data_IF_317070288596
#
_entry.id   IF_317070288596
#
_cell.length_a   1.000
_cell.length_b   1.000
_cell.length_c   1.000
_cell.angle_alpha   90.00
_cell.angle_beta   90.00
_cell.angle_gamma   90.00
#
_symmetry.space_group_name_H-M   'P 1'
#
loop_
_entity.id
_entity.type
_entity.pdbx_description
1 polymer ?
#
# COMPACT_ATOMS: atom_id res chain seq x y z
N UNK A 1 65.60 -33.27 36.98
CA UNK A 1 64.22 -33.59 38.09
C UNK A 1 63.12 -33.39 37.29
N UNK A 2 62.14 -34.81 36.15
CA UNK A 2 60.89 -35.31 36.55
C UNK A 2 59.94 -34.27 37.43
N UNK A 3 58.84 -34.43 36.64
CA UNK A 3 57.40 -34.30 36.82
C UNK A 3 56.18 -33.82 38.19
N UNK A 4 55.54 -33.14 37.87
CA UNK A 4 54.16 -33.52 37.55
C UNK A 4 53.16 -32.24 37.26
N UNK A 5 51.68 -31.91 36.61
CA UNK A 5 50.85 -32.72 36.48
C UNK A 5 49.60 -32.39 36.37
N UNK A 6 48.88 -32.50 34.98
CA UNK A 6 47.21 -32.20 35.51
C UNK A 6 46.78 -30.61 34.84
N UNK A 7 45.44 -30.76 34.59
CA UNK A 7 44.43 -31.03 33.70
C UNK A 7 43.36 -30.38 33.30
N UNK A 8 43.45 -30.12 31.86
CA UNK A 8 42.00 -30.42 31.71
C UNK A 8 41.29 -28.76 32.21
N UNK A 9 40.28 -28.05 31.24
CA UNK A 9 39.69 -28.38 29.85
C UNK A 9 38.78 -26.32 29.39
N UNK A 10 38.48 -26.66 28.14
CA UNK A 10 37.84 -26.21 27.03
C UNK A 10 37.51 -24.52 27.40
N UNK A 11 37.87 -24.35 25.86
CA UNK A 11 37.17 -23.40 25.05
C UNK A 11 36.72 -21.64 25.08
N UNK A 12 38.21 -21.52 24.53
CA UNK A 12 37.83 -20.04 24.38
C UNK A 12 37.55 -20.28 22.50
N UNK A 13 36.62 -19.66 22.46
CA UNK A 13 35.89 -18.84 21.10
C UNK A 13 36.80 -18.25 20.65
N UNK A 14 37.83 -17.99 19.26
CA UNK A 14 38.00 -17.42 18.54
C UNK A 14 37.10 -16.67 17.68
N UNK A 15 36.89 -15.61 17.99
CA UNK A 15 35.97 -14.28 16.67
C UNK A 15 37.29 -14.48 15.35
N UNK A 16 36.81 -15.29 14.74
CA UNK A 16 38.10 -14.67 13.12
C UNK A 16 36.23 -14.30 12.65
N UNK A 17 36.61 -13.14 11.72
CA UNK A 17 36.03 -12.28 10.58
C UNK A 17 36.26 -13.15 9.21
N UNK A 18 35.24 -13.44 8.53
CA UNK A 18 35.35 -13.82 7.22
C UNK A 18 34.09 -13.37 6.61
N UNK A 19 33.81 -12.15 5.78
CA UNK A 19 33.08 -11.85 4.53
C UNK A 19 33.42 -13.13 3.63
N UNK A 20 32.21 -13.40 2.79
CA UNK A 20 32.26 -13.82 1.29
C UNK A 20 30.76 -13.02 0.54
N UNK A 21 31.65 -11.74 -0.40
CA UNK A 21 30.25 -11.46 -0.85
C UNK A 21 30.43 -12.14 -2.42
N UNK A 22 29.17 -12.99 -2.14
CA UNK A 22 29.06 -13.64 -3.76
C UNK A 22 28.52 -12.75 -4.84
N UNK A 23 29.59 -12.34 -5.28
CA UNK A 23 29.16 -12.06 -6.86
C UNK A 23 28.60 -13.04 -7.90
N UNK A 24 27.02 -12.08 -7.90
CA UNK A 24 26.23 -12.83 -9.33
C UNK A 24 27.28 -12.53 -10.82
N UNK A 25 28.04 -13.21 -11.39
CA UNK A 25 28.50 -13.30 -12.55
C UNK A 25 27.23 -13.59 -13.52
N UNK A 26 27.02 -12.72 -14.74
CA UNK A 26 25.74 -12.76 -15.84
C UNK A 26 27.02 -13.36 -16.99
N UNK A 27 27.00 -14.44 -17.19
CA UNK A 27 27.95 -15.08 -18.83
C UNK A 27 26.84 -15.46 -19.67
N UNK A 28 26.82 -14.25 -20.88
CA UNK A 28 26.20 -14.17 -21.77
C UNK A 28 27.00 -15.48 -23.00
N UNK A 29 27.01 -16.43 -23.39
CA UNK A 29 27.77 -17.01 -24.30
C UNK A 29 26.79 -18.23 -25.31
N UNK A 30 26.61 -17.59 -26.25
CA UNK A 30 25.89 -17.92 -27.31
C UNK A 30 26.32 -19.58 -27.75
N UNK A 31 25.48 -20.81 -28.22
CA UNK A 31 25.68 -21.63 -29.29
C UNK A 31 24.99 -22.61 -29.49
N UNK A 32 24.40 -23.08 -30.13
CA UNK A 32 23.85 -24.12 -31.42
C UNK A 32 23.03 -25.33 -30.55
N UNK A 33 21.49 -24.98 -30.84
CA UNK A 33 20.64 -26.39 -31.70
C UNK A 33 20.68 -27.71 -30.93
N UNK A 34 19.81 -28.70 -30.46
CA UNK A 34 18.86 -29.52 -31.11
C UNK A 34 18.13 -29.91 -29.99
N UNK A 35 16.65 -30.06 -30.62
CA UNK A 35 15.53 -30.31 -30.60
C UNK A 35 15.24 -30.74 -29.01
N UNK A 36 14.19 -30.52 -28.51
CA UNK A 36 12.96 -31.13 -27.15
C UNK A 36 11.34 -30.15 -27.78
N UNK A 37 10.92 -30.66 -27.85
CA UNK A 37 9.12 -30.53 -28.04
C UNK A 37 9.22 -30.03 -26.68
N UNK A 38 8.94 -28.82 -26.57
CA UNK A 38 8.01 -28.15 -24.88
C UNK A 38 7.84 -26.86 -25.23
N UNK A 39 6.76 -26.44 -25.84
CA UNK A 39 6.07 -25.60 -25.61
C UNK A 39 6.21 -24.44 -24.58
N UNK A 40 7.79 -23.54 -24.27
CA UNK A 40 7.81 -22.56 -23.24
C UNK A 40 7.46 -21.62 -24.46
N UNK A 41 6.64 -20.78 -24.73
CA UNK A 41 6.08 -19.34 -25.20
C UNK A 41 6.43 -18.78 -23.81
N UNK A 42 7.66 -18.28 -23.78
CA UNK A 42 8.29 -17.17 -22.65
C UNK A 42 7.35 -16.38 -22.45
N UNK A 43 6.63 -15.35 -21.49
CA UNK A 43 5.90 -14.52 -21.71
C UNK A 43 6.79 -13.37 -21.43
N UNK A 44 7.32 -12.99 -22.89
CA UNK A 44 8.21 -11.40 -23.14
C UNK A 44 7.52 -10.72 -23.85
N UNK A 45 6.51 -9.86 -22.49
CA UNK A 45 5.85 -8.64 -22.59
C UNK A 45 7.03 -7.94 -23.10
N UNK A 46 7.04 -7.02 -24.30
CA UNK A 46 8.12 -6.11 -24.38
C UNK A 46 8.64 -6.53 -25.44
N UNK A 47 7.97 -6.52 -26.94
CA UNK A 47 8.46 -6.96 -28.04
C UNK A 47 9.49 -6.25 -28.72
N UNK A 48 10.04 -4.95 -28.26
CA UNK A 48 10.90 -3.71 -28.51
C UNK A 48 10.15 -3.09 -29.77
N UNK A 49 8.44 -3.91 -30.30
CA UNK A 49 8.72 -2.90 -31.45
C UNK A 49 7.01 -1.74 -31.13
N UNK A 50 5.86 -2.74 -30.19
CA UNK A 50 5.13 -2.19 -29.98
C UNK A 50 4.80 -2.61 -28.29
N UNK A 51 5.87 -3.31 -27.38
CA UNK A 51 5.78 -3.21 -26.30
C UNK A 51 4.75 -4.75 -25.83
N UNK A 52 4.09 -3.54 -25.25
CA UNK A 52 2.72 -4.84 -24.57
C UNK A 52 1.77 -4.52 -25.23
N UNK A 53 1.45 -3.50 -26.34
CA UNK A 53 0.12 -3.03 -26.94
C UNK A 53 -0.78 -4.61 -27.33
N UNK A 54 -1.82 -4.51 -27.26
CA UNK A 54 -2.35 -6.29 -28.07
C UNK A 54 -2.23 -6.71 -27.06
N UNK A 55 -1.24 -7.02 -26.34
CA UNK A 55 -1.56 -8.09 -24.99
C UNK A 55 -2.46 -7.68 -23.85
N UNK A 56 -2.28 -9.72 -22.97
CA UNK A 56 -3.45 -9.47 -21.90
C UNK A 56 -3.07 -8.61 -21.00
N UNK A 57 -3.31 -7.63 -20.03
CA UNK A 57 -3.46 -7.18 -19.00
C UNK A 57 -4.08 -7.80 -17.34
N UNK A 58 -2.94 -8.04 -16.48
CA UNK A 58 -3.85 -8.20 -15.05
C UNK A 58 -4.11 -7.03 -13.99
N UNK A 59 -5.18 -6.34 -14.50
CA UNK A 59 -5.33 -5.22 -13.71
C UNK A 59 -5.28 -5.40 -11.98
N UNK A 60 -5.10 -6.46 -11.41
CA UNK A 60 -4.99 -6.73 -9.89
C UNK A 60 -3.46 -6.58 -9.77
N UNK A 61 -2.48 -7.12 -10.88
CA UNK A 61 -0.86 -6.40 -10.76
C UNK A 61 -0.05 -5.19 -10.12
N UNK A 62 0.97 -5.17 -10.74
CA UNK A 62 1.03 -3.85 -10.95
C UNK A 62 0.15 -2.58 -12.25
N UNK A 63 0.69 -1.20 -11.63
CA UNK A 63 -0.06 -0.17 -12.50
C UNK A 63 1.25 -0.19 -13.61
N UNK A 64 0.53 -0.11 -14.89
CA UNK A 64 1.58 0.05 -16.35
C UNK A 64 2.60 -0.46 -16.46
N UNK A 65 2.70 -1.43 -15.65
CA UNK A 65 4.76 -2.15 -15.74
C UNK A 65 4.06 -3.71 -16.42
N UNK A 66 5.23 -3.68 -17.30
CA UNK A 66 5.22 -5.08 -18.04
C UNK A 66 5.17 -6.58 -17.49
N UNK A 67 5.37 -6.25 -15.80
CA UNK A 67 5.41 -7.23 -15.26
C UNK A 67 3.70 -8.12 -14.66
N UNK A 68 2.88 -7.20 -15.10
CA UNK A 68 1.33 -7.49 -14.85
C UNK A 68 0.77 -7.69 -16.43
N UNK A 69 1.23 -7.91 -18.07
CA UNK A 69 1.00 -8.33 -18.80
C UNK A 69 1.13 -10.03 -18.65
N UNK A 70 0.00 -10.48 -20.16
CA UNK A 70 -0.36 -11.76 -19.92
C UNK A 70 0.39 -12.24 -21.62
N UNK A 71 -0.29 -13.30 -22.19
CA UNK A 71 -0.13 -13.38 -23.62
C UNK A 71 -0.81 -12.41 -24.39
N UNK A 72 -0.44 -12.31 -25.58
CA UNK A 72 -1.04 -11.20 -26.99
C UNK A 72 -2.43 -12.30 -26.91
N UNK A 73 -3.32 -11.01 -27.28
CA UNK A 73 -4.65 -11.17 -27.84
C UNK A 73 -4.76 -10.99 -28.51
N UNK A 74 -4.25 -9.51 -28.94
CA UNK A 74 -4.28 -9.30 -30.98
C UNK A 74 -3.35 -9.38 -31.93
N UNK A 75 -3.54 -10.24 -32.91
CA UNK A 75 -2.46 -10.33 -33.99
C UNK A 75 -2.29 -8.72 -34.35
N UNK A 76 -1.36 -8.00 -34.06
CA UNK A 76 -1.04 -6.82 -34.46
C UNK A 76 -0.28 -6.66 -36.06
N UNK A 77 0.71 -7.90 -35.97
CA UNK A 77 0.63 -8.37 -37.61
C UNK A 77 -0.29 -8.47 -38.82
N UNK A 78 -0.92 -9.20 -38.40
CA UNK A 78 -1.82 -9.22 -39.31
C UNK A 78 -3.27 -7.95 -38.93
N UNK A 79 -3.26 -7.37 -38.09
CA UNK A 79 -4.22 -5.93 -38.50
C UNK A 79 -3.33 -4.83 -38.92
N UNK A 80 -1.80 -4.72 -38.54
CA UNK A 80 -1.16 -3.77 -39.23
C UNK A 80 -0.88 -3.86 -41.05
N UNK A 81 -1.11 -5.30 -41.39
CA UNK A 81 -1.55 -5.56 -42.71
C UNK A 81 -2.45 -4.88 -43.36
N UNK A 82 -3.44 -5.50 -42.48
CA UNK A 82 -4.71 -4.96 -42.87
C UNK A 82 -5.63 -3.82 -42.67
N UNK A 83 -4.77 -2.76 -41.38
CA UNK A 83 -5.67 -1.86 -40.71
C UNK A 83 -3.95 -0.82 -40.73
N UNK A 84 -3.54 -0.86 -41.21
CA UNK A 84 -1.95 0.42 -40.98
C UNK A 84 -2.80 1.28 -40.36
N UNK A 85 -3.64 2.13 -41.07
CA UNK A 85 -3.85 3.46 -40.66
C UNK A 85 -4.66 3.57 -39.58
N UNK A 86 -4.98 2.58 -38.62
CA UNK A 86 -5.34 2.97 -37.67
C UNK A 86 -4.67 2.11 -36.54
N UNK A 87 -3.37 1.94 -36.89
CA UNK A 87 -2.33 2.15 -36.09
C UNK A 87 -1.12 2.61 -35.94
N UNK A 88 -1.87 3.64 -34.44
CA UNK A 88 -1.01 4.99 -34.33
C UNK A 88 0.24 4.75 -33.78
N UNK A 89 1.32 5.23 -33.94
CA UNK A 89 2.51 5.75 -33.41
C UNK A 89 2.50 6.95 -33.23
N UNK A 90 2.67 7.75 -32.24
CA UNK A 90 3.12 8.94 -31.92
C UNK A 90 4.65 9.46 -30.92
N UNK A 91 4.87 10.10 -31.64
CA UNK A 91 6.80 10.33 -31.08
C UNK A 91 6.16 11.49 -29.81
N UNK A 92 5.83 11.16 -28.52
CA UNK A 92 5.71 12.13 -27.40
C UNK A 92 6.81 12.87 -26.61
N UNK A 93 8.16 12.44 -26.19
CA UNK A 93 8.91 13.04 -25.51
C UNK A 93 8.54 14.44 -24.48
N UNK A 94 8.38 13.68 -24.12
CA UNK A 94 7.92 14.23 -22.68
C UNK A 94 8.10 13.99 -20.99
N UNK A 95 8.41 14.82 -20.30
CA UNK A 95 8.56 14.40 -18.80
C UNK A 95 7.36 15.18 -18.05
N UNK A 96 7.32 14.47 -17.11
CA UNK A 96 6.19 14.84 -15.75
C UNK A 96 6.79 14.33 -14.63
N UNK A 97 6.35 14.62 -13.43
CA UNK A 97 6.10 14.20 -12.01
C UNK A 97 4.61 13.97 -11.35
N UNK A 98 4.75 12.93 -11.00
CA UNK A 98 3.42 12.71 -10.91
C UNK A 98 2.97 12.02 -9.22
N UNK A 99 1.93 12.97 -8.39
CA UNK A 99 1.58 13.04 -7.35
C UNK A 99 0.33 12.00 -6.76
N UNK A 100 0.30 11.00 -6.12
CA UNK A 100 -0.71 10.29 -5.51
C UNK A 100 -1.27 10.24 -4.38
N UNK A 101 -1.59 10.04 -3.40
CA UNK A 101 -2.04 9.92 -2.02
C UNK A 101 -3.29 9.46 -1.75
N UNK A 102 -3.50 8.74 -0.15
CA UNK A 102 -4.38 8.12 -0.07
C UNK A 102 -4.21 8.11 1.71
N UNK A 103 -5.41 8.10 2.16
CA UNK A 103 -5.71 8.28 3.81
C UNK A 103 -5.42 6.63 4.29
N UNK A 104 -4.96 5.57 3.41
CA UNK A 104 -5.11 4.24 3.65
C UNK A 104 -4.82 3.65 1.95
N UNK A 105 -4.42 2.26 1.80
CA UNK A 105 -3.67 1.45 1.08
C UNK A 105 -4.91 1.31 -0.10
N UNK A 106 -6.20 1.15 0.20
CA UNK A 106 -7.54 1.16 -0.64
C UNK A 106 -7.80 2.59 -1.36
N UNK A 107 -7.69 3.59 -0.51
CA UNK A 107 -7.77 5.00 -0.91
C UNK A 107 -6.74 5.24 -2.46
N UNK A 108 -5.64 4.89 -1.80
CA UNK A 108 -4.18 5.32 -2.50
C UNK A 108 -4.54 4.11 -3.80
N UNK A 109 -5.13 3.48 -3.86
CA UNK A 109 -5.16 2.53 -4.81
C UNK A 109 -6.43 2.74 -5.81
N UNK A 110 -7.33 3.23 -5.31
CA UNK A 110 -8.69 3.89 -5.91
C UNK A 110 -8.15 5.00 -6.98
N UNK A 111 -6.82 6.10 -6.03
CA UNK A 111 -6.81 7.32 -7.39
C UNK A 111 -6.00 6.30 -8.26
N UNK A 112 -5.02 5.14 -8.08
CA UNK A 112 -4.45 4.64 -9.52
C UNK A 112 -5.28 4.05 -10.29
N UNK A 113 -6.45 3.47 -9.37
CA UNK A 113 -7.56 2.61 -10.70
C UNK A 113 -8.17 3.83 -11.58
N UNK A 114 -8.69 4.78 -10.81
CA UNK A 114 -9.03 6.26 -11.65
C UNK A 114 -8.83 6.48 -12.98
N UNK A 115 -7.12 6.42 -13.08
CA UNK A 115 -6.21 6.88 -14.55
C UNK A 115 -6.56 6.30 -15.72
N UNK A 116 -7.29 4.73 -15.47
CA UNK A 116 -7.98 4.16 -16.62
C UNK A 116 -9.36 3.88 -16.76
N UNK A 117 -10.14 3.97 -17.07
CA UNK A 117 -11.63 4.06 -16.97
C UNK A 117 -12.20 2.56 -16.53
N UNK A 118 -11.69 1.74 -17.53
CA UNK A 118 -12.04 0.32 -16.70
C UNK A 118 -12.20 -0.10 -15.77
N UNK A 119 -10.82 0.52 -14.97
CA UNK A 119 -10.67 0.33 -13.63
C UNK A 119 -11.15 0.91 -12.37
N UNK A 120 -11.29 2.16 -12.84
CA UNK A 120 -12.05 3.37 -12.25
C UNK A 120 -12.85 2.94 -11.18
N UNK A 121 -14.02 2.08 -11.17
CA UNK A 121 -15.25 1.54 -10.23
C UNK A 121 -14.52 0.62 -8.95
N UNK A 122 -12.89 0.36 -9.43
CA UNK A 122 -12.33 -0.58 -8.60
C UNK A 122 -11.18 0.23 -7.95
N UNK A 123 -10.72 -0.40 -6.58
CA UNK A 123 -9.65 -0.35 -6.10
C UNK A 123 -8.67 -1.39 -6.14
N UNK A 124 -7.91 -1.40 -7.54
CA UNK A 124 -7.02 -2.32 -7.92
C UNK A 124 -5.40 -2.45 -8.20
N UNK A 125 -4.67 -2.76 -8.52
CA UNK A 125 -3.10 -2.25 -8.80
C UNK A 125 -2.69 -2.64 -7.60
N UNK A 126 -2.85 -3.75 -6.48
CA UNK A 126 -2.48 -4.08 -5.29
C UNK A 126 -1.07 -4.50 -4.87
N UNK A 127 -0.62 -5.53 -6.54
CA UNK A 127 0.88 -5.74 -6.45
C UNK A 127 1.65 -4.21 -6.39
N UNK A 128 1.02 -2.93 -7.03
CA UNK A 128 2.48 -1.38 -6.39
C UNK A 128 2.38 -1.39 -5.24
N UNK A 129 1.72 -1.59 -4.63
CA UNK A 129 1.52 -1.59 -2.89
C UNK A 129 2.46 -2.77 -2.38
N UNK A 130 2.13 -3.85 -2.38
CA UNK A 130 2.63 -5.09 -2.07
C UNK A 130 4.49 -5.17 -2.03
N UNK A 131 4.61 -4.78 -3.46
CA UNK A 131 5.85 -4.95 -4.11
C UNK A 131 6.78 -4.19 -3.55
N UNK A 132 5.88 -2.93 -3.55
CA UNK A 132 7.24 -2.00 -2.71
C UNK A 132 7.45 -2.06 -0.92
N UNK A 133 6.70 -2.38 -0.19
CA UNK A 133 6.64 -2.12 1.18
C UNK A 133 6.47 -3.72 1.28
N UNK A 134 6.19 -4.87 1.39
CA UNK A 134 6.52 -6.46 1.88
C UNK A 134 7.74 -6.93 1.29
N UNK A 135 8.40 -7.46 2.72
CA UNK A 135 9.63 -7.86 2.69
C UNK A 135 9.60 -9.65 2.41
N UNK A 136 8.28 -9.94 2.10
CA UNK A 136 8.32 -11.35 2.40
C UNK A 136 7.60 -11.68 0.91
N UNK A 137 7.97 -12.61 0.04
CA UNK A 137 7.14 -13.17 -0.47
C UNK A 137 5.95 -13.89 -0.79
N UNK A 138 5.21 -14.26 0.27
CA UNK A 138 4.43 -14.82 1.00
C UNK A 138 3.47 -13.20 0.72
N UNK A 139 3.88 -12.44 1.36
CA UNK A 139 3.00 -10.77 1.69
C UNK A 139 2.63 -10.23 -0.01
N UNK A 140 3.51 -10.64 -1.04
CA UNK A 140 2.44 -10.66 -2.17
C UNK A 140 1.95 -10.68 -3.25
N UNK A 141 1.18 -11.77 -2.72
CA UNK A 141 -0.47 -12.25 -2.99
C UNK A 141 -1.38 -11.47 -1.96
N UNK A 142 -1.20 -11.11 -0.81
CA UNK A 142 -2.23 -10.54 -0.14
C UNK A 142 -2.71 -9.17 -0.94
N UNK A 143 -4.03 -9.49 -0.85
CA UNK A 143 -4.65 -8.14 -0.81
C UNK A 143 -5.41 -7.30 0.41
N UNK A 144 -4.67 -7.57 1.43
CA UNK A 144 -4.91 -6.98 2.86
C UNK A 144 -4.05 -5.96 3.31
N UNK A 145 -4.13 -4.82 3.68
CA UNK A 145 -3.07 -3.64 3.97
C UNK A 145 -3.87 -3.42 5.58
N UNK A 146 -2.58 -2.57 6.27
CA UNK A 146 -2.82 -2.50 7.68
C UNK A 146 -3.59 -0.99 6.94
N UNK A 147 -4.32 -1.02 7.61
CA UNK A 147 -5.50 0.10 7.89
C UNK A 147 -4.63 1.63 8.69
N UNK A 148 -3.63 1.28 9.63
CA UNK A 148 -3.39 2.08 10.47
C UNK A 148 -2.19 3.16 9.39
N UNK A 149 -1.80 2.79 8.54
CA UNK A 149 -0.90 2.96 7.65
C UNK A 149 -1.60 3.92 6.53
N UNK A 150 -0.74 5.76 5.81
CA UNK A 150 -0.79 6.22 4.70
C UNK A 150 -0.30 5.93 3.86
N UNK A 151 -0.55 6.57 2.53
CA UNK A 151 0.01 6.00 1.62
C UNK A 151 0.30 7.27 0.18
N UNK A 152 1.34 7.62 -0.32
CA UNK A 152 1.24 8.19 -2.04
C UNK A 152 2.49 7.92 -2.58
N UNK A 153 2.35 8.75 -3.65
CA UNK A 153 4.22 8.64 -4.49
C UNK A 153 4.18 10.12 -4.94
N UNK A 154 5.28 9.92 -5.65
CA UNK A 154 5.83 10.87 -6.32
C UNK A 154 6.97 10.51 -7.19
N UNK A 155 6.32 10.44 -8.30
CA UNK A 155 6.20 9.17 -9.72
C UNK A 155 7.40 10.00 -10.50
N UNK A 156 8.83 9.95 -11.45
CA UNK A 156 9.22 10.82 -12.76
C UNK A 156 8.51 9.84 -13.48
N UNK A 157 7.44 10.06 -14.53
CA UNK A 157 7.60 9.53 -15.74
C UNK A 157 7.77 10.23 -17.06
N UNK A 158 8.61 9.61 -18.10
CA UNK A 158 9.80 9.96 -18.86
C UNK A 158 8.70 9.49 -19.88
N UNK A 159 7.93 9.68 -20.98
CA UNK A 159 6.90 9.43 -22.45
C UNK A 159 8.67 9.36 -23.09
N UNK A 160 8.53 8.72 -23.82
CA UNK A 160 9.29 8.52 -25.23
C UNK A 160 8.28 8.47 -26.48
N UNK A 161 7.47 7.51 -26.44
CA UNK A 161 6.58 7.38 -27.71
C UNK A 161 4.94 6.95 -26.84
N UNK A 162 3.81 6.88 -27.67
CA UNK A 162 2.73 6.40 -27.71
C UNK A 162 2.26 5.18 -28.51
N UNK A 163 1.73 4.03 -28.32
CA UNK A 163 1.09 2.92 -29.95
C UNK A 163 -0.36 2.88 -28.92
N UNK A 164 -1.19 3.02 -30.16
CA UNK A 164 -2.70 2.36 -29.54
C UNK A 164 -3.50 2.22 -31.16
N UNK A 165 -4.49 1.47 -30.42
CA UNK A 165 -5.30 1.34 -31.65
C UNK A 165 -6.33 2.43 -31.81
N UNK A 166 -6.64 3.01 -33.20
CA UNK A 166 -7.78 3.64 -33.28
C UNK A 166 -8.85 2.82 -33.93
N UNK A 167 -9.42 2.04 -33.06
CA UNK A 167 -10.27 0.86 -33.66
C UNK A 167 -11.45 0.17 -32.47
N UNK A 168 -12.25 -0.21 -32.44
CA UNK A 168 -13.46 -0.32 -31.26
C UNK A 168 -12.82 -1.88 -30.66
N UNK A 169 -13.84 -2.14 -29.90
CA UNK A 169 -13.50 -3.67 -29.65
C UNK A 169 -14.02 -4.88 -30.36
N UNK A 170 -14.95 -4.73 -31.12
CA UNK A 170 -15.83 -5.39 -32.12
C UNK A 170 -14.36 -5.75 -33.46
N UNK A 171 -13.71 -4.46 -33.62
CA UNK A 171 -13.32 -4.41 -35.16
C UNK A 171 -11.85 -5.24 -34.46
N UNK A 172 -11.81 -4.98 -33.43
CA UNK A 172 -10.31 -5.78 -32.89
C UNK A 172 -10.68 -7.51 -32.61
N UNK A 173 -11.52 -7.63 -32.36
CA UNK A 173 -12.34 -9.28 -32.25
C UNK A 173 -12.09 -9.95 -33.49
N UNK A 174 -12.14 -9.17 -34.56
CA UNK A 174 -11.56 -10.04 -35.75
C UNK A 174 -10.20 -10.31 -36.01
N UNK A 175 -8.64 -9.94 -35.18
CA UNK A 175 -7.96 -10.00 -34.86
C UNK A 175 -7.15 -10.71 -33.74
N UNK A 176 -8.01 -11.39 -33.73
CA UNK A 176 -7.34 -12.23 -32.42
C UNK A 176 -6.21 -13.48 -32.50
N UNK A 177 -5.15 -13.52 -31.95
CA UNK A 177 -3.94 -14.76 -32.24
C UNK A 177 -4.63 -15.82 -32.22
N UNK A 178 -4.51 -17.16 -33.04
CA UNK A 178 -4.57 -18.32 -33.00
C UNK A 178 -4.63 -18.99 -31.56
N UNK A 179 -3.65 -18.36 -30.84
CA UNK A 179 -3.63 -18.75 -29.69
C UNK A 179 -4.69 -18.60 -28.81
N UNK A 180 -4.81 -17.74 -28.99
CA UNK A 180 -5.76 -17.19 -27.66
C UNK A 180 -7.38 -17.59 -28.45
N UNK A 181 -7.29 -17.48 -29.42
CA UNK A 181 -8.79 -18.46 -30.26
C UNK A 181 -8.66 -19.62 -29.67
N UNK A 182 -7.64 -20.51 -29.70
CA UNK A 182 -7.36 -22.02 -29.11
C UNK A 182 -7.76 -22.30 -27.71
N UNK A 183 -7.45 -21.65 -27.26
CA UNK A 183 -7.07 -21.06 -25.43
C UNK A 183 -8.46 -21.23 -25.15
N UNK A 184 -9.44 -20.00 -26.07
CA UNK A 184 -11.07 -19.71 -25.36
C UNK A 184 -11.92 -20.84 -25.87
N UNK A 185 -11.31 -22.16 -26.03
CA UNK A 185 -12.05 -23.08 -26.66
C UNK A 185 -11.71 -24.33 -25.59
N UNK A 186 -10.54 -24.41 -25.21
CA UNK A 186 -9.83 -25.69 -24.35
C UNK A 186 -9.75 -25.34 -23.09
N UNK A 187 -9.91 -23.93 -22.47
CA UNK A 187 -9.48 -23.88 -21.12
C UNK A 187 -9.97 -23.33 -20.32
N UNK A 188 -10.56 -23.29 -18.96
CA UNK A 188 -11.55 -22.43 -18.12
C UNK A 188 -11.33 -21.06 -18.00
N UNK A 189 -12.17 -19.89 -17.62
CA UNK A 189 -11.95 -19.02 -17.09
C UNK A 189 -11.01 -18.39 -16.43
N UNK A 190 -11.00 -19.09 -15.42
CA UNK A 190 -9.75 -18.92 -14.56
C UNK A 190 -8.20 -19.08 -15.02
N UNK A 191 -7.98 -20.15 -15.84
CA UNK A 191 -6.72 -20.31 -16.47
C UNK A 191 -6.33 -18.86 -17.44
N UNK A 192 -7.43 -18.61 -18.47
CA UNK A 192 -7.24 -17.64 -19.32
C UNK A 192 -7.23 -16.63 -18.40
N UNK A 193 -7.65 -15.99 -17.21
CA UNK A 193 -7.52 -15.36 -16.61
C UNK A 193 -5.76 -15.06 -15.96
N UNK A 194 -5.67 -16.34 -15.98
CA UNK A 194 -3.97 -16.47 -15.38
C UNK A 194 -3.22 -16.46 -16.35
N UNK A 195 -3.24 -16.65 -17.50
CA UNK A 195 -2.25 -16.48 -18.84
C UNK A 195 -2.27 -14.98 -19.46
N UNK A 196 -4.06 -14.84 -19.62
CA UNK A 196 -3.73 -13.59 -20.68
C UNK A 196 -3.94 -12.17 -19.35
N UNK A 197 -4.70 -12.35 -18.00
CA UNK A 197 -4.92 -11.65 -17.29
C UNK A 197 -6.46 -10.95 -17.30
N UNK A 198 -6.97 -9.80 -16.95
CA UNK A 198 -8.05 -9.56 -16.90
C UNK A 198 -8.84 -8.27 -18.31
N UNK A 199 -7.83 -7.75 -18.78
CA UNK A 199 -7.94 -6.27 -19.73
C UNK A 199 -6.93 -6.92 -20.86
N UNK A 200 -7.21 -6.02 -22.03
CA UNK A 200 -6.26 -5.80 -23.21
C UNK A 200 -5.76 -4.51 -23.02
N UNK A 201 -4.39 -4.54 -23.35
CA UNK A 201 -3.75 -3.26 -23.46
C UNK A 201 -4.20 -2.88 -25.20
N UNK A 202 -4.65 -1.39 -25.21
CA UNK A 202 -5.15 -1.25 -26.60
C UNK A 202 -4.45 0.13 -26.96
N UNK A 203 -4.03 1.60 -25.94
CA UNK A 203 -3.26 2.57 -26.01
C UNK A 203 -2.28 2.82 -24.22
N UNK A 204 -1.01 2.61 -24.91
CA UNK A 204 -0.10 2.51 -24.09
C UNK A 204 1.34 3.41 -24.33
N UNK A 205 1.97 4.33 -23.54
CA UNK A 205 2.64 5.10 -23.67
C UNK A 205 4.01 4.44 -22.92
N UNK A 206 5.50 4.24 -23.94
CA UNK A 206 6.89 3.80 -23.26
C UNK A 206 7.31 4.56 -23.11
N UNK A 207 8.36 4.46 -21.98
CA UNK A 207 9.72 5.30 -21.65
C UNK A 207 10.40 4.82 -20.84
N UNK A 208 10.99 5.54 -19.50
CA UNK A 208 11.42 5.76 -18.61
C UNK A 208 10.36 5.85 -17.60
N UNK A 209 10.55 5.48 -16.24
CA UNK A 209 9.67 6.02 -14.71
C UNK A 209 10.93 5.54 -13.63
N UNK A 210 10.70 6.32 -12.62
CA UNK A 210 11.12 6.36 -11.38
C UNK A 210 9.59 6.40 -10.37
N UNK A 211 9.30 4.90 -9.96
CA UNK A 211 8.06 4.65 -8.96
C UNK A 211 8.92 5.09 -7.84
N UNK A 212 8.43 5.89 -6.92
CA UNK A 212 8.43 6.39 -5.31
C UNK A 212 7.15 6.40 -4.71
N UNK A 213 7.71 5.61 -3.71
CA UNK A 213 6.47 5.43 -2.96
C UNK A 213 6.97 5.39 -1.48
N UNK A 214 5.38 5.78 -0.72
CA UNK A 214 6.17 6.60 0.72
C UNK A 214 4.94 5.32 1.44
N UNK A 215 5.06 5.49 2.81
CA UNK A 215 4.18 5.03 3.75
C UNK A 215 4.81 5.24 4.99
N UNK A 216 3.84 5.58 5.59
CA UNK A 216 3.51 6.23 7.24
C UNK A 216 2.46 5.82 8.14
N UNK A 217 3.08 5.95 9.59
CA UNK A 217 1.66 5.95 10.23
C UNK A 217 1.68 7.55 10.57
N UNK A 218 0.35 7.81 11.10
CA UNK A 218 0.24 9.13 11.42
C UNK A 218 -1.25 9.70 12.52
N UNK A 219 -0.74 10.91 13.54
CA UNK A 219 -1.53 10.99 14.47
C UNK A 219 -2.67 12.11 13.64
N UNK A 220 -2.32 12.57 12.68
CA UNK A 220 -3.07 13.39 12.41
C UNK A 220 -4.88 13.42 11.73
N UNK A 221 -5.57 13.89 12.41
CA UNK A 221 -6.60 13.72 11.91
C UNK A 221 -7.14 14.07 10.53
N UNK A 222 -6.44 14.62 9.75
CA UNK A 222 -6.36 14.76 8.51
C UNK A 222 -5.11 13.99 7.85
N UNK A 223 -5.91 12.63 7.37
CA UNK A 223 -4.74 11.44 6.95
C UNK A 223 -4.22 11.59 5.29
N UNK A 224 -5.29 12.19 4.34
CA UNK A 224 -4.63 12.49 2.85
C UNK A 224 -3.59 13.68 2.97
N UNK A 225 -3.84 14.46 3.77
CA UNK A 225 -3.09 15.95 3.95
C UNK A 225 -1.99 15.46 4.25
N UNK A 226 -1.69 14.48 5.48
CA UNK A 226 -0.84 13.90 6.45
C UNK A 226 -0.16 12.73 5.24
N UNK A 227 -0.95 12.02 4.45
CA UNK A 227 0.09 11.39 3.12
C UNK A 227 1.07 12.38 2.27
N UNK A 228 0.32 13.67 1.90
CA UNK A 228 0.68 14.74 1.02
C UNK A 228 1.92 15.39 1.55
N UNK A 229 2.07 15.65 3.04
CA UNK A 229 2.72 16.05 3.67
C UNK A 229 3.96 15.40 3.54
N UNK A 230 3.85 13.74 3.93
CA UNK A 230 4.92 12.70 4.25
C UNK A 230 5.64 12.96 2.70
N UNK A 231 5.22 12.53 1.76
CA UNK A 231 5.29 12.74 0.26
C UNK A 231 6.64 13.61 0.05
N UNK A 232 5.81 14.82 0.46
CA UNK A 232 6.39 16.30 0.03
C UNK A 232 8.53 16.03 0.62
N UNK A 233 7.77 16.00 2.26
CA UNK A 233 8.90 16.14 2.67
C UNK A 233 9.96 14.83 2.66
N UNK A 234 9.71 13.78 2.43
CA UNK A 234 10.46 12.32 2.52
C UNK A 234 10.88 12.50 0.94
N UNK A 235 10.35 13.28 -0.09
CA UNK A 235 11.47 13.26 -1.34
C UNK A 235 11.91 14.64 -1.44
N UNK A 236 11.96 15.29 -0.85
CA UNK A 236 12.90 16.25 -0.85
C UNK A 236 14.08 16.15 0.12
N UNK A 237 13.43 15.72 1.03
CA UNK A 237 15.32 15.05 1.56
C UNK A 237 16.09 13.97 1.20
N UNK A 238 15.29 13.12 -0.14
CA UNK A 238 15.92 11.81 -0.49
C UNK A 238 16.67 11.88 -1.86
N UNK A 239 15.56 12.55 -2.92
CA UNK A 239 15.36 13.09 -3.84
C UNK A 239 16.79 14.39 -4.31
N UNK A 240 17.39 14.16 -5.44
CA UNK A 240 17.65 15.59 -5.84
C UNK A 240 17.16 15.94 -6.53
N UNK A 241 15.94 16.63 -6.28
CA UNK A 241 15.13 17.40 -7.05
C UNK A 241 13.93 18.35 -7.13
N UNK A 242 13.80 19.43 -7.17
CA UNK A 242 12.90 20.61 -7.08
C UNK A 242 11.53 20.47 -7.08
N UNK A 243 11.67 20.07 -5.80
CA UNK A 243 9.99 19.65 -5.40
C UNK A 243 9.28 20.15 -5.03
N UNK A 244 8.22 21.05 -5.74
CA UNK A 244 7.32 22.18 -5.66
C UNK A 244 6.52 21.48 -4.39
N UNK A 245 6.81 22.49 -3.36
CA UNK A 245 5.74 22.03 -2.10
C UNK A 245 4.42 23.18 -1.89
N UNK A 246 3.93 22.95 -2.17
CA UNK A 246 1.90 23.56 -2.73
C UNK A 246 0.89 23.16 -1.39
N UNK A 247 1.72 22.15 -0.63
CA UNK A 247 1.24 22.07 1.07
C UNK A 247 2.12 22.77 2.27
N UNK A 248 1.30 23.12 3.63
CA UNK A 248 2.03 23.29 4.76
C UNK A 248 2.55 22.31 5.54
N UNK A 249 3.49 22.11 5.55
CA UNK A 249 4.63 21.14 6.23
C UNK A 249 4.77 21.38 8.04
N UNK A 250 4.45 22.14 8.24
CA UNK A 250 4.29 22.72 9.71
C UNK A 250 4.11 21.08 10.44
N UNK A 251 3.33 20.43 10.05
CA UNK A 251 2.91 19.02 10.54
C UNK A 251 3.12 17.66 10.66
N UNK A 252 4.47 17.85 9.58
CA UNK A 252 5.05 16.43 9.26
C UNK A 252 5.73 15.45 9.81
N UNK A 253 5.99 16.51 11.31
CA UNK A 253 6.09 15.74 12.72
C UNK A 253 4.96 14.76 13.02
N UNK A 254 4.02 14.91 12.84
CA UNK A 254 2.90 14.47 12.65
C UNK A 254 2.75 12.50 12.43
N UNK A 255 3.88 12.49 11.27
CA UNK A 255 3.88 11.45 10.65
C UNK A 255 4.98 10.51 11.46
N UNK A 256 4.81 9.23 11.20
CA UNK A 256 6.24 8.33 12.14
C UNK A 256 6.33 6.86 11.41
N UNK A 257 7.25 6.34 11.47
CA UNK A 257 7.37 5.14 10.84
C UNK A 257 7.38 5.37 9.35
N UNK A 258 8.11 6.33 8.99
CA UNK A 258 7.89 6.61 7.75
C UNK A 258 8.99 6.12 6.97
N UNK A 259 8.43 5.64 5.70
CA UNK A 259 9.26 4.72 4.80
C UNK A 259 9.11 5.00 3.42
N UNK A 260 10.32 5.14 2.74
CA UNK A 260 9.58 5.23 1.07
C UNK A 260 10.86 4.35 0.49
N UNK A 261 10.05 4.19 -0.50
CA UNK A 261 10.53 3.22 -1.52
C UNK A 261 10.78 3.63 -3.13
N UNK A 262 12.21 3.82 -3.92
CA UNK A 262 12.41 4.19 -4.95
C UNK A 262 12.76 3.28 -5.98
N UNK A 263 12.10 2.73 -6.99
CA UNK A 263 12.81 1.56 -7.97
C UNK A 263 12.41 2.71 -9.47
N UNK A 264 13.63 2.37 -10.38
CA UNK A 264 13.42 2.99 -11.84
C UNK A 264 13.43 1.38 -12.46
N UNK A 265 12.73 2.02 -13.51
CA UNK A 265 12.44 1.27 -14.84
C UNK A 265 12.20 1.62 -16.37
N UNK A 266 12.81 1.49 -17.60
CA UNK A 266 13.23 2.03 -18.88
C UNK A 266 14.75 2.68 -18.68
N UNK A 267 14.86 3.02 -19.83
CA UNK A 267 16.52 3.75 -19.81
C UNK A 267 17.56 2.96 -19.63
N UNK A 268 18.49 3.10 -19.57
CA UNK A 268 19.94 1.79 -19.35
C UNK A 268 20.33 1.40 -17.81
N UNK A 269 19.48 -0.28 -17.58
CA UNK A 269 19.68 -0.33 -16.70
C UNK A 269 20.55 -0.82 -15.77
N UNK A 270 22.22 -0.64 -16.34
CA UNK A 270 23.50 0.08 -15.81
C UNK A 270 23.23 1.02 -14.27
N UNK A 271 21.96 1.69 -15.11
CA UNK A 271 22.18 3.28 -14.61
C UNK A 271 20.62 3.09 -13.31
N UNK A 272 20.46 1.70 -13.34
CA UNK A 272 19.02 1.45 -12.32
C UNK A 272 19.45 1.78 -10.72
N UNK A 273 18.22 2.26 -10.18
CA UNK A 273 18.00 2.69 -8.84
C UNK A 273 16.89 1.90 -8.36
N UNK A 274 17.02 1.27 -7.30
CA UNK A 274 16.22 0.91 -6.31
C UNK A 274 16.86 0.86 -4.87
N UNK A 275 15.83 0.92 -4.25
CA UNK A 275 15.60 1.11 -2.12
C UNK A 275 14.85 1.09 -1.69
N UNK A 276 14.82 0.43 -0.74
CA UNK A 276 14.02 1.38 0.67
C UNK A 276 15.16 1.77 2.01
N UNK A 277 13.89 2.74 2.39
CA UNK A 277 14.66 3.69 2.92
C UNK A 277 13.90 4.02 4.23
N UNK A 278 14.23 3.60 5.65
CA UNK A 278 13.73 4.61 7.04
C UNK A 278 13.85 5.83 7.11
N UNK A 279 12.72 6.63 7.02
CA UNK A 279 13.17 8.26 6.69
C UNK A 279 13.09 8.49 8.82
N UNK A 280 13.00 7.56 9.22
CA UNK A 280 13.32 7.90 11.15
C UNK A 280 14.85 8.51 11.25
N UNK A 281 15.59 7.64 10.12
CA UNK A 281 17.01 7.85 10.25
C UNK A 281 17.54 8.86 8.96
N UNK A 282 19.15 8.95 9.58
CA UNK A 282 19.85 9.70 7.96
C UNK A 282 19.78 9.03 6.94
N UNK A 283 19.44 9.34 6.05
CA UNK A 283 19.72 8.64 4.25
C UNK A 283 20.51 9.57 3.38
N UNK A 284 21.41 9.06 2.48
CA UNK A 284 22.13 9.76 1.37
C UNK A 284 20.91 10.26 0.65
N UNK A 285 21.57 11.55 -0.37
CA UNK A 285 20.76 11.91 -1.37
C UNK A 285 21.00 11.18 -2.42
N UNK A 286 19.87 11.00 -3.15
CA UNK A 286 20.18 10.00 -4.42
C UNK A 286 19.45 10.81 -5.59
N UNK A 287 20.55 10.63 -6.64
CA UNK A 287 21.07 11.29 -7.84
C UNK A 287 20.53 10.30 -8.89
N UNK A 288 19.26 11.11 -9.37
CA UNK A 288 18.13 10.58 -10.71
C UNK A 288 19.00 10.77 -12.33
N UNK A 289 19.95 11.52 -11.87
CA UNK A 289 20.07 12.67 -13.65
C UNK A 289 20.80 11.33 -14.73
N UNK A 290 22.05 10.41 -14.19
CA UNK A 290 22.54 9.51 -15.15
C UNK A 290 21.39 8.44 -15.80
N UNK A 291 20.64 8.16 -15.07
CA UNK A 291 19.29 6.88 -15.28
C UNK A 291 18.72 7.85 -15.71
N UNK A 292 17.90 8.96 -15.75
CA UNK A 292 17.14 10.11 -16.50
C UNK A 292 17.75 10.18 -17.91
N UNK A 293 19.05 10.64 -18.23
CA UNK A 293 19.42 10.88 -19.25
C UNK A 293 19.88 9.70 -20.28
N UNK A 294 19.76 8.53 -19.49
CA UNK A 294 19.48 7.44 -20.20
C UNK A 294 18.06 7.33 -21.36
N UNK A 295 17.55 7.55 -20.79
CA UNK A 295 15.64 7.44 -21.40
C UNK A 295 16.37 7.61 -23.07
N UNK A 296 16.29 6.37 -23.89
CA UNK A 296 15.55 6.80 -24.86
C UNK A 296 14.05 5.82 -25.38
N UNK A 297 13.99 5.96 -26.86
CA UNK A 297 12.89 5.06 -27.33
C UNK A 297 13.26 3.59 -27.58
N UNK A 298 14.52 3.32 -27.39
CA UNK A 298 15.01 1.82 -27.83
C UNK A 298 15.00 1.02 -26.57
N UNK A 299 15.15 2.08 -25.44
CA UNK A 299 15.30 1.45 -24.24
C UNK A 299 14.17 1.72 -23.09
N UNK A 300 13.16 2.04 -23.61
CA UNK A 300 11.50 2.53 -23.55
C UNK A 300 11.49 1.21 -23.27
N UNK A 301 10.27 1.30 -22.07
CA UNK A 301 9.34 -0.20 -21.54
C UNK A 301 8.05 0.58 -20.94
N UNK A 302 6.91 -0.32 -21.38
CA UNK A 302 5.37 0.36 -20.87
C UNK A 302 5.82 0.99 -19.26
N UNK A 303 4.96 2.62 -19.56
CA UNK A 303 5.49 3.26 -18.17
C UNK A 303 4.13 3.74 -17.92
N UNK A 304 2.95 4.15 -18.69
CA UNK A 304 1.79 4.46 -18.80
C UNK A 304 0.52 3.82 -19.57
N UNK A 305 -0.57 4.16 -19.06
CA UNK A 305 -2.09 3.82 -20.23
C UNK A 305 -2.43 5.28 -20.54
N UNK A 306 -3.41 5.24 -21.77
CA UNK A 306 -4.21 6.15 -21.94
C UNK A 306 -5.41 6.26 -21.46
N UNK A 307 -6.14 6.79 -21.30
CA UNK A 307 -7.14 6.75 -20.19
C UNK A 307 -8.27 5.81 -20.38
N UNK A 308 -8.66 5.30 -21.79
CA UNK A 308 -8.90 4.30 -22.08
C UNK A 308 -8.53 2.95 -22.68
N UNK A 309 -7.07 2.89 -22.01
CA UNK A 309 -5.78 2.27 -22.42
C UNK A 309 -5.79 0.62 -22.02
N UNK A 310 -6.76 0.22 -21.13
CA UNK A 310 -7.50 -1.07 -20.86
C UNK A 310 -8.51 -1.01 -21.47
N UNK A 311 -8.87 -2.26 -21.97
CA UNK A 311 -10.29 -2.52 -22.41
C UNK A 311 -10.48 -4.38 -21.44
N UNK A 312 -11.85 -4.62 -20.87
CA UNK A 312 -11.88 -5.69 -20.26
C UNK A 312 -12.08 -6.87 -21.40
N UNK A 313 -11.20 -7.93 -21.19
CA UNK A 313 -10.77 -9.44 -21.96
C UNK A 313 -11.95 -9.61 -22.79
N UNK A 314 -13.23 -10.03 -21.95
CA UNK A 314 -13.94 -10.22 -22.69
C UNK A 314 -14.99 -9.36 -23.68
N UNK A 315 -14.77 -8.01 -23.87
CA UNK A 315 -15.46 -7.31 -24.72
C UNK A 315 -14.66 -7.65 -25.94
N UNK A 316 -13.54 -8.65 -26.31
CA UNK A 316 -13.17 -9.92 -27.42
C UNK A 316 -13.69 -10.39 -27.72
N UNK A 317 -14.52 -11.14 -26.81
CA UNK A 317 -14.90 -12.34 -27.25
C UNK A 317 -16.57 -12.45 -28.28
N UNK A 318 -16.47 -13.27 -28.88
CA UNK A 318 -17.16 -13.13 -30.14
C UNK A 318 -19.07 -13.91 -29.57
N UNK A 319 -18.34 -15.28 -29.05
CA UNK A 319 -19.34 -16.17 -28.18
C UNK A 319 -20.16 -15.59 -27.27
N UNK A 320 -21.15 -15.37 -27.24
CA UNK A 320 -22.10 -14.66 -26.09
C UNK A 320 -22.46 -15.66 -25.19
N UNK A 321 -21.88 -16.78 -25.20
CA UNK A 321 -21.94 -17.14 -23.90
C UNK A 321 -20.80 -17.47 -22.97
N UNK A 322 -19.61 -17.57 -23.94
CA UNK A 322 -18.30 -17.58 -23.40
C UNK A 322 -17.51 -16.23 -22.62
N UNK A 323 -18.18 -15.35 -23.74
CA UNK A 323 -18.50 -13.72 -23.47
C UNK A 323 -18.52 -13.74 -21.72
N UNK A 324 -19.94 -14.37 -21.63
CA UNK A 324 -20.75 -13.89 -20.47
C UNK A 324 -19.93 -15.10 -19.29
N UNK A 325 -19.63 -16.00 -19.45
CA UNK A 325 -18.75 -16.61 -18.45
C UNK A 325 -17.56 -15.89 -18.33
N UNK A 326 -16.76 -15.81 -19.22
CA UNK A 326 -15.72 -15.13 -18.98
C UNK A 326 -15.83 -13.19 -17.97
N UNK A 327 -17.29 -13.20 -18.58
CA UNK A 327 -17.01 -11.57 -17.83
C UNK A 327 -17.61 -11.82 -16.33
N UNK A 328 -18.37 -13.13 -16.11
CA UNK A 328 -19.34 -13.15 -14.97
C UNK A 328 -17.65 -13.49 -13.76
N UNK A 329 -16.87 -14.50 -14.33
CA UNK A 329 -15.29 -15.16 -13.68
C UNK A 329 -14.58 -13.37 -13.43
N UNK A 330 -14.39 -12.99 -14.68
CA UNK A 330 -13.70 -11.28 -14.37
C UNK A 330 -13.73 -10.11 -13.88
N UNK A 331 -15.55 -10.12 -13.59
CA UNK A 331 -16.08 -9.13 -12.53
C UNK A 331 -15.64 -9.48 -11.01
N UNK A 332 -15.96 -11.26 -10.75
CA UNK A 332 -15.52 -11.95 -9.49
C UNK A 332 -14.24 -11.13 -9.12
N UNK A 333 -13.26 -11.68 -10.33
CA UNK A 333 -11.66 -12.21 -10.16
C UNK A 333 -11.60 -10.38 -9.01
N UNK A 334 -11.74 -9.13 -9.82
CA UNK A 334 -11.57 -8.18 -9.53
C UNK A 334 -12.08 -7.72 -8.61
N UNK A 335 -13.38 -8.10 -8.38
CA UNK A 335 -13.88 -7.95 -6.74
C UNK A 335 -13.24 -8.49 -5.23
N UNK A 336 -12.70 -9.98 -5.83
CA UNK A 336 -12.29 -10.45 -4.82
C UNK A 336 -10.83 -10.18 -4.50
N UNK A 337 -9.74 -9.35 -5.52
CA UNK A 337 -8.34 -9.07 -5.86
C UNK A 337 -8.32 -7.55 -5.12
N UNK A 338 -9.50 -6.95 -5.11
CA UNK A 338 -9.49 -5.45 -4.78
C UNK A 338 -8.59 -5.14 -3.34
N UNK A 339 -7.93 -3.83 -3.26
CA UNK A 339 -7.22 -3.82 -2.25
C UNK A 339 -8.08 -3.39 -1.60
N UNK A 340 -8.31 -4.19 0.09
CA UNK A 340 -8.60 -4.47 1.76
C UNK A 340 -8.05 -4.08 2.32
N UNK A 341 -8.66 -3.27 3.41
CA UNK A 341 -7.97 -3.20 4.61
C UNK A 341 -8.23 -3.66 5.85
N UNK A 342 -6.94 -4.40 6.47
CA UNK A 342 -7.57 -4.81 7.69
C UNK A 342 -6.56 -3.90 8.33
N UNK A 343 -7.66 -4.36 10.19
CA UNK A 343 -7.46 -3.44 11.07
C UNK A 343 -7.04 -3.96 11.89
N UNK A 344 -5.49 -3.60 12.98
CA UNK A 344 -5.12 -4.61 13.68
C UNK A 344 -6.24 -4.60 14.66
N UNK A 345 -6.06 -6.23 15.19
CA UNK A 345 -7.34 -7.59 16.22
C UNK A 345 -7.92 -5.98 17.28
N UNK A 346 -8.80 -7.04 17.45
CA UNK A 346 -10.10 -7.17 18.88
C UNK A 346 -9.22 -6.93 20.54
N UNK A 347 -7.41 -7.52 20.22
CA UNK A 347 -6.87 -7.53 21.50
C UNK A 347 -6.80 -5.97 21.99
N UNK A 348 -6.82 -5.22 21.28
CA UNK A 348 -6.84 -3.61 22.09
C UNK A 348 -8.87 -3.40 22.55
N UNK A 349 -9.17 -4.15 22.19
CA UNK A 349 -10.52 -3.90 23.54
C UNK A 349 -10.82 -4.32 24.68
N UNK A 350 -9.85 -3.81 25.49
CA UNK A 350 -9.55 -4.64 26.87
C UNK A 350 -9.57 -3.27 27.78
N UNK A 351 -10.14 -3.46 28.54
CA UNK A 351 -10.43 -2.27 29.74
C UNK A 351 -9.03 -1.49 29.90
N UNK A 352 -8.89 -0.27 29.79
CA UNK A 352 -7.61 0.14 29.88
C UNK A 352 -7.22 1.09 28.48
N UNK A 353 -7.35 0.36 27.65
CA UNK A 353 -7.33 0.93 26.43
C UNK A 353 -7.76 1.45 25.68
N UNK A 354 -7.13 2.82 24.48
CA UNK A 354 -8.78 3.67 23.84
C UNK A 354 -7.91 3.50 22.38
N UNK A 355 -8.91 3.39 21.73
CA UNK A 355 -9.00 3.06 20.07
C UNK A 355 -10.02 3.99 19.60
N UNK A 356 -9.64 4.51 18.23
CA UNK A 356 -10.13 5.50 17.21
C UNK A 356 -10.94 4.55 16.39
N UNK A 357 -11.89 4.99 15.75
CA UNK A 357 -12.82 4.22 14.90
C UNK A 357 -11.96 5.34 13.62
N UNK A 358 -11.38 4.92 12.54
CA UNK A 358 -10.87 5.28 11.34
C UNK A 358 -11.70 6.01 10.59
N UNK A 359 -13.09 5.33 10.41
CA UNK A 359 -14.18 6.33 9.66
C UNK A 359 -14.48 7.30 10.07
N UNK A 360 -14.87 7.29 11.20
CA UNK A 360 -15.36 8.99 12.13
C UNK A 360 -14.58 9.49 13.20
N UNK A 361 -13.40 9.14 13.16
CA UNK A 361 -12.03 9.54 14.13
C UNK A 361 -12.22 9.67 15.46
N UNK A 362 -13.56 9.21 15.98
CA UNK A 362 -13.97 8.92 17.49
C UNK A 362 -12.95 8.05 17.80
N UNK A 363 -12.54 8.64 19.56
CA UNK A 363 -11.72 8.12 20.56
C UNK A 363 -12.85 7.30 21.12
N UNK A 364 -12.60 6.49 21.60
CA UNK A 364 -13.18 5.19 22.53
C UNK A 364 -12.39 5.08 23.78
N UNK A 365 -12.79 4.94 24.84
CA UNK A 365 -12.12 4.31 26.40
C UNK A 365 -12.67 2.84 26.39
N UNK A 366 -12.20 1.61 26.22
CA UNK A 366 -12.37 0.63 27.37
C UNK A 366 -12.58 0.57 28.12
N UNK A 367 -13.74 1.18 29.23
CA UNK A 367 -13.80 1.23 30.36
C UNK A 367 -14.71 -0.08 30.86
N UNK A 368 -14.49 -0.83 31.76
CA UNK A 368 -15.54 -1.88 32.44
C UNK A 368 -15.96 -2.59 31.41
N UNK A 369 -15.70 -3.25 30.77
CA UNK A 369 -16.00 -3.97 29.21
C UNK A 369 -16.99 -3.33 28.47
N UNK A 370 -17.07 -1.64 28.57
CA UNK A 370 -18.03 -1.32 28.11
C UNK A 370 -17.30 0.16 27.19
N UNK A 371 -17.54 0.43 26.21
CA UNK A 371 -16.90 1.10 25.02
C UNK A 371 -17.27 2.81 25.33
N UNK A 372 -16.70 3.10 25.83
CA UNK A 372 -16.70 5.28 26.44
C UNK A 372 -16.44 5.90 25.57
N UNK A 373 -17.23 6.97 24.51
CA UNK A 373 -17.15 7.63 23.84
C UNK A 373 -16.67 8.93 24.47
N UNK A 374 -15.21 9.57 24.04
CA UNK A 374 -14.44 10.51 24.87
C UNK A 374 -14.96 11.75 23.39
N UNK A 375 -15.51 12.58 24.09
CA UNK A 375 -16.13 13.97 23.33
C UNK A 375 -15.06 15.00 22.46
N UNK A 376 -14.19 14.94 23.62
CA UNK A 376 -13.27 16.23 22.98
C UNK A 376 -11.39 15.46 23.66
N UNK A 377 -9.95 16.68 23.10
CA UNK A 377 -9.41 16.35 23.57
C UNK A 377 -9.12 16.84 24.94
N UNK A 378 -9.61 17.82 25.40
CA UNK A 378 -9.64 18.32 26.77
C UNK A 378 -10.01 17.05 27.48
N UNK A 379 -11.55 16.34 27.06
CA UNK A 379 -11.74 15.09 27.68
C UNK A 379 -10.83 13.92 28.37
N UNK A 380 -10.24 13.93 27.28
CA UNK A 380 -8.88 12.79 27.03
C UNK A 380 -7.78 13.06 27.75
N UNK A 381 -6.99 13.94 27.75
CA UNK A 381 -6.30 14.27 28.44
C UNK A 381 -6.37 15.06 30.15
N UNK A 382 -7.70 15.69 30.53
CA UNK A 382 -7.96 16.03 31.44
C UNK A 382 -8.71 15.02 32.69
N UNK A 383 -8.45 13.67 31.96
CA UNK A 383 -9.01 12.36 32.46
C UNK A 383 -7.69 11.26 32.57
N UNK A 384 -7.21 11.27 31.49
CA UNK A 384 -6.03 10.58 31.52
C UNK A 384 -4.59 11.02 30.92
N UNK A 385 -3.52 10.07 31.59
CA UNK A 385 -2.17 10.52 31.00
C UNK A 385 -1.45 9.65 30.06
N UNK A 386 -1.99 9.69 28.81
CA UNK A 386 -1.65 8.78 27.50
C UNK A 386 -1.35 10.10 26.55
N UNK A 387 -0.16 9.35 25.74
CA UNK A 387 -0.07 9.98 24.55
C UNK A 387 -0.88 9.54 23.12
N UNK A 388 -0.73 9.91 22.19
CA UNK A 388 -1.26 9.81 21.27
C UNK A 388 -1.18 8.77 20.29
N UNK A 389 0.07 8.24 20.41
CA UNK A 389 0.56 6.70 19.68
C UNK A 389 0.03 5.29 20.70
N UNK A 390 -0.61 5.76 22.03
CA UNK A 390 -1.41 4.51 22.35
C UNK A 390 -2.81 4.59 22.10
N UNK A 391 -3.48 5.37 21.23
CA UNK A 391 -4.43 4.71 20.79
C UNK A 391 -4.74 3.70 19.52
N UNK A 392 -5.25 2.89 19.83
CA UNK A 392 -5.06 1.95 18.76
C UNK A 392 -6.23 2.01 17.28
N UNK A 393 -6.29 1.61 16.46
CA UNK A 393 -7.15 1.57 15.48
C UNK A 393 -7.78 0.68 15.36
N UNK A 394 -9.25 0.51 15.37
CA UNK A 394 -10.00 -0.43 15.49
C UNK A 394 -11.10 -0.43 14.59
N UNK A 395 -11.55 -1.34 13.82
CA UNK A 395 -12.42 -1.23 12.65
C UNK A 395 -13.99 -0.99 13.13
N UNK A 396 -14.86 -0.34 12.14
CA UNK A 396 -16.85 -0.34 12.98
C UNK A 396 -16.88 -1.58 13.54
N UNK A 397 -16.82 -2.69 12.41
CA UNK A 397 -17.53 -3.43 12.84
C UNK A 397 -16.46 -4.23 14.37
N UNK A 398 -15.51 -4.38 14.57
CA UNK A 398 -15.32 -4.59 15.54
C UNK A 398 -15.46 -3.82 16.79
N UNK A 399 -15.82 -2.47 16.61
CA UNK A 399 -16.44 -1.24 17.53
C UNK A 399 -17.79 -1.74 17.80
N UNK A 400 -18.38 -2.30 17.16
CA UNK A 400 -19.61 -2.81 17.43
C UNK A 400 -20.37 -4.07 18.33
N UNK A 401 -18.75 -4.89 18.38
CA UNK A 401 -18.96 -6.06 18.91
C UNK A 401 -19.17 -6.11 20.93
N UNK A 402 -18.33 -4.61 21.13
CA UNK A 402 -18.58 -4.21 22.29
C UNK A 402 -20.29 -3.07 22.95
N UNK A 403 -20.38 -3.82 24.02
CA UNK A 403 -21.50 -2.80 24.13
C UNK A 403 -20.90 -1.46 24.63
N UNK A 404 -21.64 -0.17 24.13
CA UNK A 404 -21.65 1.34 24.19
C UNK A 404 -22.06 1.78 25.54
N UNK A 405 -20.73 2.14 26.52
CA UNK A 405 -21.34 2.75 27.53
C UNK A 405 -21.31 4.20 28.06
N UNK A 406 -21.91 4.85 28.76
CA UNK A 406 -22.48 6.35 28.67
C UNK A 406 -20.98 7.45 28.00
N UNK A 407 -21.00 8.48 27.71
CA UNK A 407 -20.09 9.30 26.85
C UNK A 407 -19.07 9.38 28.23
N UNK A 408 -17.61 9.84 27.48
CA UNK A 408 -17.18 10.76 28.87
C UNK A 408 -16.85 12.27 28.08
N UNK A 409 -17.80 13.11 28.64
CA UNK A 409 -17.95 14.85 28.93
C UNK A 409 -16.99 15.35 29.47
N UNK A 410 -16.90 16.55 28.55
CA UNK A 410 -16.16 17.46 29.89
C UNK A 410 -16.26 18.22 31.11
N UNK A 411 -17.60 17.22 31.44
CA UNK A 411 -17.91 17.42 33.08
C UNK A 411 -17.11 16.41 33.93
N UNK A 412 -16.78 15.06 33.41
CA UNK A 412 -15.99 14.25 34.17
C UNK A 412 -14.69 14.75 34.81
N UNK A 413 -14.18 14.55 35.57
CA UNK A 413 -13.23 14.89 36.49
C UNK A 413 -12.21 13.99 37.60
N UNK A 414 -11.65 14.01 38.14
CA UNK A 414 -11.08 13.02 38.94
C UNK A 414 -11.25 14.27 40.43
N UNK A 415 -11.56 13.54 41.33
CA UNK A 415 -11.45 14.45 42.74
C UNK A 415 -11.45 13.33 43.78
N UNK A 416 -9.71 14.33 44.26
CA UNK A 416 -9.76 13.96 46.20
C UNK A 416 -10.56 14.47 47.64
N UNK A 417 -10.84 13.66 47.82
CA UNK A 417 -11.76 13.98 49.55
C UNK A 417 -10.53 13.59 50.11
N UNK A 418 -10.07 15.39 50.70
CA UNK A 418 -8.99 15.70 51.86
C UNK A 418 -8.96 14.73 52.82
N UNK A 419 -10.15 14.11 53.66
CA UNK A 419 -10.18 13.78 54.30
C UNK A 419 -9.93 12.32 54.47
N UNK A 420 -10.55 11.60 53.60
CA UNK A 420 -10.21 9.93 53.31
C UNK A 420 -8.97 9.60 52.48
N UNK A 421 -7.96 11.03 52.07
CA UNK A 421 -7.55 10.69 50.64
C UNK A 421 -7.48 9.91 49.41
N UNK A 422 -9.37 9.43 49.52
CA UNK A 422 -9.85 8.67 48.56
C UNK A 422 -9.91 9.41 47.52
N UNK A 423 -9.58 8.92 45.82
CA UNK A 423 -9.60 9.56 44.71
C UNK A 423 -10.86 8.70 43.96
N UNK A 424 -11.78 9.45 43.13
CA UNK A 424 -13.03 9.44 42.75
C UNK A 424 -12.67 9.83 41.54
N UNK A 425 -13.16 9.26 40.51
CA UNK A 425 -13.82 9.73 38.90
C UNK A 425 -15.19 9.93 39.23
N UNK A 426 -15.19 11.30 38.84
CA UNK A 426 -16.42 12.21 38.83
C UNK A 426 -17.27 12.12 37.60
N UNK A 427 -18.84 11.28 37.78
CA UNK A 427 -19.41 11.62 36.58
C UNK A 427 -20.75 12.18 36.55
N UNK A 428 -20.90 12.78 36.10
CA UNK A 428 -22.39 14.29 36.61
C UNK A 428 -22.19 14.35 38.37
N UNK A 429 -23.50 14.14 39.02
CA UNK A 429 -23.31 14.05 40.33
C UNK A 429 -22.49 12.55 41.04
N UNK A 430 -22.35 11.69 40.24
CA UNK A 430 -21.81 10.41 40.83
C UNK A 430 -20.29 10.30 41.40
N UNK A 431 -19.77 10.03 42.68
CA UNK A 431 -18.08 9.77 42.39
C UNK A 431 -18.29 8.33 42.72
N UNK A 432 -17.50 7.75 41.75
CA UNK A 432 -16.97 6.38 41.83
C UNK A 432 -15.26 6.15 42.42
N UNK A 433 -15.65 5.19 43.47
CA UNK A 433 -13.93 5.24 44.25
C UNK A 433 -12.94 4.26 43.01
N UNK A 434 -11.90 5.02 43.36
CA UNK A 434 -10.64 3.75 42.28
C UNK A 434 -9.99 3.46 43.97
N UNK A 435 -10.27 2.29 44.06
CA UNK A 435 -9.91 1.34 45.05
C UNK A 435 -8.30 1.59 45.17
N UNK A 436 -7.61 1.25 44.21
CA UNK A 436 -6.06 0.93 44.53
C UNK A 436 -5.18 1.70 43.32
N UNK A 437 -4.35 1.67 43.41
CA UNK A 437 -3.07 2.21 42.46
C UNK A 437 -3.26 1.37 41.18
N UNK A 438 -3.52 -0.10 41.14
CA UNK A 438 -3.20 -0.65 40.20
C UNK A 438 -4.26 -0.80 38.99
N UNK A 439 -5.63 -0.43 39.91
CA UNK A 439 -6.66 0.29 38.75
C UNK A 439 -6.39 1.37 38.26
N UNK A 440 -5.64 2.36 39.30
CA UNK A 440 -5.66 3.42 38.60
C UNK A 440 -4.73 3.72 37.27
N UNK A 441 -3.40 2.87 37.64
CA UNK A 441 -2.90 2.42 36.47
C UNK A 441 -3.18 2.00 35.21
N UNK A 442 -4.10 1.01 35.57
CA UNK A 442 -5.07 -0.26 34.50
C UNK A 442 -5.68 1.26 33.67
N UNK A 443 -6.27 2.08 34.22
CA UNK A 443 -7.06 3.27 33.36
C UNK A 443 -5.93 4.73 33.09
N UNK A 444 -4.68 4.36 33.47
CA UNK A 444 -4.18 5.49 32.83
C UNK A 444 -4.69 7.27 33.56
N UNK A 445 -5.03 6.98 35.12
CA UNK A 445 -5.96 7.94 35.30
C UNK A 445 -4.84 9.44 35.29
N UNK A 446 -5.05 10.73 34.56
CA UNK A 446 -4.42 11.90 35.09
C UNK A 446 -4.21 12.44 36.43
N UNK A 447 -2.79 11.98 37.10
CA UNK A 447 -2.52 12.90 38.32
C UNK A 447 -2.39 14.13 38.44
N UNK A 448 -2.25 14.57 37.59
CA UNK A 448 -2.10 16.29 37.34
C UNK A 448 -3.53 16.87 37.57
N UNK A 449 -4.23 16.15 37.27
CA UNK A 449 -6.10 16.54 36.99
C UNK A 449 -6.70 16.51 38.24
N UNK A 450 -6.19 15.83 39.21
CA UNK A 450 -6.71 15.96 40.30
C UNK A 450 -7.53 17.10 41.72
N UNK A 451 -8.57 17.27 41.58
CA UNK A 451 -9.12 18.34 42.21
C UNK A 451 -9.50 17.98 43.92
N UNK A 452 -9.17 18.79 44.54
CA UNK A 452 -9.49 18.41 45.67
C UNK A 452 -11.24 18.95 46.46
N UNK A 453 -11.61 18.10 47.29
CA UNK A 453 -13.26 18.63 48.02
C UNK A 453 -12.69 17.98 49.59
N UNK A 454 -13.69 18.50 49.85
CA UNK A 454 -14.36 18.59 51.34
C UNK A 454 -15.37 17.69 51.74
N UNK A 455 -14.71 16.15 51.57
CA UNK A 455 -15.80 15.28 51.67
C UNK A 455 -16.44 14.98 50.43
N UNK A 456 -17.71 14.10 50.36
CA UNK A 456 -18.29 13.54 49.51
C UNK A 456 -20.04 14.08 50.09
N UNK A 457 -20.51 14.51 50.81
CA UNK A 457 -21.74 15.79 50.94
C UNK A 457 -22.04 16.21 50.04
N UNK A 458 -23.35 15.68 49.58
CA UNK A 458 -24.01 16.39 47.77
C UNK A 458 -23.57 15.40 46.83
N UNK A 459 -23.09 14.72 46.56
CA UNK A 459 -22.63 13.33 45.54
C UNK A 459 -23.19 12.46 46.04
N UNK A 460 -23.36 11.26 45.07
CA UNK A 460 -24.13 10.25 44.63
C UNK A 460 -23.01 9.48 44.79
N UNK A 461 -22.61 8.16 46.02
CA UNK A 461 -21.22 7.46 45.87
C UNK A 461 -21.75 6.68 45.15
N UNK A 462 -21.28 6.27 43.70
CA UNK A 462 -21.76 4.78 42.75
C UNK A 462 -20.84 3.60 43.45
N UNK A 463 -21.15 2.98 42.67
CA UNK A 463 -19.78 1.28 42.68
C UNK A 463 -18.86 1.93 42.66
N UNK A 464 -17.67 1.03 43.15
CA UNK A 464 -15.73 1.02 42.81
C UNK A 464 -15.47 0.93 41.53
N UNK A 465 -14.84 1.36 40.89
CA UNK A 465 -14.11 1.33 39.70
C UNK A 465 -13.24 0.03 39.79
N UNK A 466 -13.86 -1.21 38.78
CA UNK A 466 -12.81 -2.51 38.79
C UNK A 466 -11.86 -2.53 37.43
#
# INVERSE_FOLDING_TARGET
>A
MKKLSLLFSSIILLFATSCSMEEFENSASGGDLNNGSGRSSAKFAGDGAYDVLGYGYNATGEYANSNSAGYQVIDIERFKNEQAGRLITDNVFSQEFLEEYGEHAEAYSKMVSTKVGATAGFSLFKKLISVSFSSSVVNNTSNKFDAKYIYGSYNLLIKQRRFRFNATPTLLSDYLTPEFINDLQSNKPEQIVNDYGTHVAIDIFTGAKLDVMFQSETTNENREKAARVGVKVGVKKILDVDVQNNVDTSESDKNYSRKLTFKTRGGDPSKGLVGTLDLEIANPKINITNWQNSSTPANAVLVEFGSNGLIPLYEFIKDPVKKAEMKAYIDKYLIDNQVRLTYTNSANLVNGNFVRNPVTNQIFFMFENKLRYIQSPMTLYGLFNITSGEIATISPSHLSTVERGADLTPDNDLKQDIYTNKIYMREGNVLRYIPNLAVYNKYRFNNSAVKKIYGTSGYVIGSNIQ
#
